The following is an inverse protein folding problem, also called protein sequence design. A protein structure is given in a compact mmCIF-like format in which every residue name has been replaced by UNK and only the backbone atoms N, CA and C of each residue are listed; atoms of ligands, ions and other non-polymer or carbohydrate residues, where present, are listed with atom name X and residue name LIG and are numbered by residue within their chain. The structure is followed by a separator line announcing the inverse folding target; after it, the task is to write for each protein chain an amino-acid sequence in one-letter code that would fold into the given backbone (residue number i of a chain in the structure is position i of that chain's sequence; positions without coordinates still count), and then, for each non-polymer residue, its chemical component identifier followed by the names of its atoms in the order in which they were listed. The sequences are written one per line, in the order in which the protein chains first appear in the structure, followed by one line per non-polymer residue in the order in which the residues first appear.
data_IF_063738262049
#
_entry.id   IF_063738262049
#
_cell.length_a   1.000
_cell.length_b   1.000
_cell.length_c   1.000
_cell.angle_alpha   90.00
_cell.angle_beta   90.00
_cell.angle_gamma   90.00
#
_symmetry.space_group_name_H-M   'P 1'
#
loop_
_entity.id
_entity.type
_entity.pdbx_description
1 polymer ?
#
# COMPACT_ATOMS: atom_id res chain seq x y z
N UNK A 1 12.84 -56.45 -19.44
CA UNK A 1 11.30 -56.10 -18.90
C UNK A 1 11.46 -54.40 -19.39
N UNK A 2 10.79 -54.00 -20.63
CA UNK A 2 10.99 -52.67 -21.36
C UNK A 2 9.51 -52.36 -20.74
N UNK A 3 9.40 -51.06 -19.99
CA UNK A 3 8.27 -50.67 -19.87
C UNK A 3 8.17 -49.69 -20.85
N UNK A 4 7.06 -49.43 -21.80
CA UNK A 4 6.89 -48.91 -23.10
C UNK A 4 5.81 -47.20 -22.33
N UNK A 5 6.70 -46.26 -22.06
CA UNK A 5 6.11 -45.00 -21.92
C UNK A 5 5.27 -44.77 -22.88
N UNK A 6 3.69 -45.24 -22.56
CA UNK A 6 2.69 -44.13 -22.99
C UNK A 6 2.98 -43.10 -23.83
N UNK A 7 3.01 -42.59 -25.06
CA UNK A 7 3.49 -41.13 -25.62
C UNK A 7 2.30 -40.22 -25.33
N UNK A 8 1.13 -40.85 -25.45
CA UNK A 8 -0.03 -40.49 -25.54
C UNK A 8 -0.62 -39.43 -24.32
N UNK A 9 -0.73 -40.13 -23.26
CA UNK A 9 -1.14 -39.39 -21.70
C UNK A 9 -0.01 -38.51 -21.61
N UNK A 10 1.21 -38.54 -21.48
CA UNK A 10 2.25 -37.56 -21.80
C UNK A 10 2.45 -36.16 -22.35
N UNK A 11 1.19 -36.33 -23.71
CA UNK A 11 1.61 -35.25 -24.25
C UNK A 11 0.21 -34.33 -23.93
N UNK A 12 -0.64 -35.21 -23.33
CA UNK A 12 -1.85 -34.15 -23.02
C UNK A 12 -1.66 -33.48 -21.74
N UNK A 13 -0.58 -34.50 -20.53
CA UNK A 13 -0.26 -34.14 -19.43
C UNK A 13 0.60 -32.45 -19.69
N UNK A 14 1.28 -32.50 -20.95
CA UNK A 14 2.35 -31.61 -20.88
C UNK A 14 0.85 -30.58 -21.80
N UNK A 15 0.51 -30.31 -22.54
CA UNK A 15 -0.53 -29.66 -22.67
C UNK A 15 -1.43 -28.76 -21.82
N UNK A 16 -2.22 -30.00 -20.62
CA UNK A 16 -2.79 -29.32 -19.97
C UNK A 16 -1.75 -28.26 -18.91
N UNK A 17 -0.93 -28.90 -19.23
CA UNK A 17 0.19 -27.93 -18.20
C UNK A 17 0.74 -26.96 -18.40
N UNK A 18 0.99 -26.51 -20.16
CA UNK A 18 1.14 -25.26 -20.64
C UNK A 18 0.12 -24.42 -20.62
N UNK A 19 -1.10 -24.57 -20.82
CA UNK A 19 -2.75 -24.06 -20.79
C UNK A 19 -3.07 -23.98 -19.78
N UNK A 20 -2.49 -24.14 -18.04
CA UNK A 20 -3.12 -23.51 -16.91
C UNK A 20 -2.63 -22.23 -16.50
N UNK A 21 -3.52 -21.01 -16.42
CA UNK A 21 -2.78 -19.95 -16.20
C UNK A 21 -2.20 -20.05 -14.98
N UNK A 22 -1.27 -19.51 -14.42
CA UNK A 22 -0.44 -20.12 -13.65
C UNK A 22 -0.93 -18.67 -12.75
N UNK A 23 -1.98 -18.74 -11.39
CA UNK A 23 -2.78 -17.72 -10.91
C UNK A 23 -1.42 -17.45 -9.74
N UNK A 24 -0.84 -15.68 -10.27
CA UNK A 24 -0.50 -15.16 -9.86
C UNK A 24 -1.94 -14.48 -8.61
N UNK A 25 -1.18 -14.42 -7.48
CA UNK A 25 -2.26 -13.36 -6.53
C UNK A 25 -2.17 -11.95 -7.39
N UNK A 26 -3.49 -12.07 -7.70
CA UNK A 26 -3.43 -10.41 -8.33
C UNK A 26 -3.49 -9.16 -7.39
N UNK A 27 -2.34 -8.64 -6.83
CA UNK A 27 -2.57 -7.34 -6.48
C UNK A 27 -3.06 -6.18 -7.04
N UNK A 28 -3.99 -5.89 -6.35
CA UNK A 28 -5.26 -4.89 -6.85
C UNK A 28 -4.20 -3.45 -7.01
N UNK A 29 -4.61 -2.98 -8.55
CA UNK A 29 -4.43 -2.00 -9.27
C UNK A 29 -4.07 -0.76 -8.03
N UNK A 30 -4.82 -0.20 -7.37
CA UNK A 30 -5.28 0.25 -5.80
C UNK A 30 -4.55 -0.06 -4.50
N UNK A 31 -3.19 -1.01 -5.36
CA UNK A 31 -2.71 -1.54 -3.34
C UNK A 31 -1.46 -0.79 -3.01
N UNK A 32 -1.38 0.28 -2.03
CA UNK A 32 0.10 0.65 -1.59
C UNK A 32 0.77 -0.33 -0.86
N UNK A 33 1.65 -0.99 -1.24
CA UNK A 33 2.78 -1.78 0.32
C UNK A 33 3.61 -1.09 0.56
N UNK A 34 4.01 -1.10 1.79
CA UNK A 34 5.20 -0.50 2.08
C UNK A 34 5.41 -1.13 3.13
N UNK A 35 7.40 -1.79 3.07
CA UNK A 35 7.79 -2.12 4.26
C UNK A 35 8.00 -1.41 5.18
N UNK A 36 8.22 -1.63 6.33
CA UNK A 36 8.66 -1.16 7.51
C UNK A 36 9.83 -1.95 8.30
N UNK A 37 10.98 -1.38 8.79
CA UNK A 37 11.68 -1.86 9.57
C UNK A 37 11.44 -2.03 11.10
N UNK A 38 10.07 -1.56 11.30
CA UNK A 38 9.64 -1.94 12.67
C UNK A 38 8.74 -1.85 13.08
N UNK A 39 8.03 -2.67 13.82
CA UNK A 39 6.07 -2.59 14.27
C UNK A 39 6.74 -1.01 15.05
N UNK A 40 5.26 -0.27 14.88
CA UNK A 40 4.46 0.55 15.10
C UNK A 40 4.17 0.56 16.47
N UNK A 41 4.70 1.49 18.00
CA UNK A 41 4.68 1.28 19.25
C UNK A 41 3.11 1.56 19.84
N UNK A 42 2.85 2.86 18.86
CA UNK A 42 1.12 2.95 19.08
C UNK A 42 0.48 3.58 17.89
N UNK A 43 -0.87 3.13 17.65
CA UNK A 43 -1.21 3.78 17.13
C UNK A 43 -2.78 5.23 17.43
N UNK A 44 -2.50 5.18 18.62
CA UNK A 44 -3.23 6.83 19.48
C UNK A 44 -2.08 7.99 18.81
N UNK A 45 -2.78 9.02 18.30
CA UNK A 45 -1.84 9.87 17.58
C UNK A 45 -2.47 11.21 19.08
N UNK A 46 -2.64 10.58 20.08
CA UNK A 46 -2.33 11.60 21.56
C UNK A 46 -1.12 11.25 21.86
N UNK A 47 -0.73 10.13 21.50
CA UNK A 47 0.42 9.24 22.56
C UNK A 47 1.48 9.24 21.70
N UNK A 48 1.67 8.73 20.42
CA UNK A 48 2.73 8.86 19.64
C UNK A 48 3.98 9.66 19.20
N UNK A 49 4.92 9.81 18.90
CA UNK A 49 6.31 10.65 19.03
C UNK A 49 6.94 10.19 18.02
N UNK A 50 6.91 8.65 17.27
CA UNK A 50 7.95 8.24 16.84
C UNK A 50 7.60 8.19 15.02
N UNK A 51 8.18 8.49 13.95
CA UNK A 51 8.23 8.72 12.77
C UNK A 51 7.76 7.07 11.70
N UNK A 52 8.26 6.28 12.95
CA UNK A 52 7.87 4.87 12.35
C UNK A 52 5.81 5.29 12.52
N UNK A 53 5.56 5.19 13.57
CA UNK A 53 4.08 5.58 14.17
C UNK A 53 3.33 6.42 12.84
N UNK A 54 4.21 7.54 12.73
CA UNK A 54 3.61 8.51 12.14
C UNK A 54 3.15 8.02 11.02
N UNK A 55 3.93 7.37 10.20
CA UNK A 55 3.46 7.03 8.77
C UNK A 55 2.36 6.34 8.54
N UNK A 56 1.56 5.54 9.57
CA UNK A 56 0.53 4.80 9.90
C UNK A 56 -0.45 5.90 10.24
N UNK A 57 -0.56 6.71 11.14
CA UNK A 57 -1.70 7.44 11.79
C UNK A 57 -1.63 8.71 11.18
N UNK A 58 -0.73 9.23 10.51
CA UNK A 58 -1.23 10.59 9.68
C UNK A 58 -2.10 10.68 8.21
N UNK A 59 -1.62 9.46 7.26
CA UNK A 59 -3.02 9.07 6.63
C UNK A 59 -4.26 8.45 6.65
N UNK A 60 -4.41 8.04 8.54
CA UNK A 60 -5.16 7.60 8.71
C UNK A 60 -6.08 8.19 9.39
N UNK A 61 -5.80 9.61 9.46
CA UNK A 61 -6.48 10.85 10.85
C UNK A 61 -6.43 11.99 9.61
N UNK A 62 -7.70 12.89 9.69
CA UNK A 62 -7.99 14.25 9.10
C UNK A 62 -7.73 14.85 9.85
N UNK A 63 -7.54 16.25 10.04
CA UNK A 63 -6.53 17.09 10.45
C UNK A 63 -7.02 18.67 9.51
N UNK A 64 -7.67 19.52 10.75
CA UNK A 64 -7.73 20.70 10.48
C UNK A 64 -7.27 21.70 9.52
N UNK A 65 -6.04 21.15 9.45
CA UNK A 65 -4.93 21.51 7.94
C UNK A 65 -4.05 20.69 7.60
N UNK A 66 -3.52 20.75 6.57
CA UNK A 66 -2.74 19.86 5.82
C UNK A 66 -1.41 20.47 5.03
N UNK A 67 -0.59 19.64 4.81
CA UNK A 67 0.56 20.23 3.53
C UNK A 67 0.01 20.02 2.55
N UNK A 68 -0.01 21.24 1.20
CA UNK A 68 -0.01 21.37 -0.18
C UNK A 68 0.84 20.17 -0.68
N UNK A 69 0.39 19.43 -1.42
CA UNK A 69 1.41 18.61 -2.74
C UNK A 69 0.90 19.61 -4.28
N UNK A 70 1.83 20.03 -4.47
CA UNK A 70 1.66 20.60 -6.04
C UNK A 70 2.34 19.19 -7.05
N UNK A 71 1.07 19.19 -7.29
CA UNK A 71 1.42 17.90 -8.61
C UNK A 71 2.32 16.70 -7.40
N UNK A 72 3.24 16.57 -8.48
CA UNK A 72 4.01 15.13 -7.35
C UNK A 72 4.44 15.75 -6.60
N UNK A 73 4.77 17.13 -6.36
CA UNK A 73 5.68 17.63 -5.26
C UNK A 73 4.95 18.10 -3.87
N UNK A 74 5.82 17.29 -2.50
CA UNK A 74 4.96 17.87 -1.46
C UNK A 74 6.01 19.40 -1.54
N UNK A 75 4.98 20.00 -0.26
CA UNK A 75 5.23 21.29 0.02
C UNK A 75 5.39 22.17 1.26
N UNK A 76 5.84 22.73 1.77
CA UNK A 76 5.89 23.13 3.49
C UNK A 76 4.41 24.34 3.52
N UNK A 77 4.02 24.20 2.47
CA UNK A 77 3.16 25.58 2.46
C UNK A 77 1.45 24.68 2.69
N UNK A 78 0.43 25.60 3.91
CA UNK A 78 -0.48 24.50 4.37
C UNK A 78 -1.63 24.92 3.52
N UNK A 79 -2.77 24.08 3.32
CA UNK A 79 -3.98 24.12 2.94
C UNK A 79 -4.91 23.33 3.82
N UNK A 80 -6.04 24.08 3.41
CA UNK A 80 -7.43 23.50 5.29
C UNK A 80 -7.63 21.79 3.95
N UNK A 81 -7.77 21.08 5.41
CA UNK A 81 -8.33 19.89 5.67
C UNK A 81 -9.74 19.82 5.98
N UNK A 82 -10.03 19.33 7.07
CA UNK A 82 -11.38 19.65 7.76
C UNK A 82 -11.69 21.16 7.75
N UNK A 83 -11.10 22.25 8.53
CA UNK A 83 -10.74 23.12 8.17
C UNK A 83 -11.35 24.22 6.58
N UNK A 84 -12.69 24.76 6.71
CA UNK A 84 -12.63 25.40 5.45
C UNK A 84 -11.88 26.79 5.38
N UNK A 85 -11.46 27.43 6.85
CA UNK A 85 -10.75 28.61 6.98
C UNK A 85 -10.29 28.62 8.33
N UNK A 86 -9.08 29.45 8.27
CA UNK A 86 -8.81 30.15 9.86
C UNK A 86 -8.39 31.14 9.80
N UNK A 87 -8.41 31.92 11.22
CA UNK A 87 -7.79 33.28 11.11
C UNK A 87 -6.44 33.22 12.31
N UNK A 88 -5.66 34.31 12.51
CA UNK A 88 -4.93 34.02 13.59
C UNK A 88 -5.04 35.58 14.13
N UNK A 89 -4.98 35.59 15.18
CA UNK A 89 -5.37 36.84 16.04
C UNK A 89 -3.65 38.20 15.88
N UNK A 90 -3.76 39.01 16.24
CA UNK A 90 -2.70 39.87 15.86
C UNK A 90 -1.26 39.73 16.63
N UNK A 91 -2.06 39.00 17.96
CA UNK A 91 -0.74 38.51 18.97
C UNK A 91 -0.01 37.03 18.61
#
# INVERSE_FOLDING_TARGET
MKRSISFRPTLLAIVLATTMPVAHAAVPKDMLVIGKAADPQTLDPAVTIDNNDWTVTYPSYQRLVQYKTDGDKGSTDVEGDLASSWKASDD
#
